data_IF_102476371412
#
_entry.id   IF_102476371412
#
_cell.length_a   1.000
_cell.length_b   1.000
_cell.length_c   1.000
_cell.angle_alpha   90.00
_cell.angle_beta   90.00
_cell.angle_gamma   90.00
#
_symmetry.space_group_name_H-M   'P 1'
#
loop_
_entity.id
_entity.type
_entity.pdbx_description
1 polymer ?
#
# COMPACT_ATOMS: atom_id res chain seq x y z
N UNK A 1 3.50 15.38 0.93
CA UNK A 1 2.87 14.33 1.68
C UNK A 1 2.59 13.16 0.36
N UNK A 2 3.06 12.38 0.33
CA UNK A 2 2.22 10.85 -0.91
C UNK A 2 1.70 10.12 -0.41
N UNK A 3 0.59 9.63 -0.85
CA UNK A 3 -0.12 8.03 -0.19
C UNK A 3 0.47 6.90 -0.98
N UNK A 4 0.59 6.20 -0.48
CA UNK A 4 1.76 5.13 -1.12
C UNK A 4 0.03 3.68 -1.45
N UNK A 5 -1.36 4.22 -0.74
CA UNK A 5 -1.94 3.20 -1.05
C UNK A 5 -3.19 3.52 -1.15
N UNK A 6 -4.25 3.94 -2.49
CA UNK A 6 -5.49 3.92 -2.15
C UNK A 6 -6.28 3.63 -2.83
N UNK A 7 -7.73 3.07 -2.99
CA UNK A 7 -8.16 1.96 -3.87
C UNK A 7 -9.33 3.27 -4.66
N UNK A 8 -9.10 4.51 -5.44
CA UNK A 8 -9.70 5.30 -6.16
C UNK A 8 -11.08 4.72 -7.11
N UNK A 9 -10.28 3.17 -7.12
CA UNK A 9 -11.23 2.97 -8.64
C UNK A 9 -12.48 1.87 -7.77
N UNK A 10 -12.35 2.38 -6.20
CA UNK A 10 -13.88 1.88 -5.26
C UNK A 10 -15.65 2.74 -5.63
N UNK A 11 -16.23 1.81 -5.54
CA UNK A 11 -17.91 2.34 -6.27
C UNK A 11 -17.87 3.09 -5.32
N UNK A 12 -17.35 3.03 -3.85
CA UNK A 12 -17.92 4.41 -2.69
C UNK A 12 -17.50 5.42 -3.43
N UNK A 13 -16.54 5.64 -4.14
CA UNK A 13 -16.07 7.45 -4.34
C UNK A 13 -17.22 7.59 -5.39
N UNK A 14 -18.11 8.44 -4.97
CA UNK A 14 -19.18 9.23 -6.27
C UNK A 14 -18.39 10.02 -7.19
N UNK A 15 -17.55 10.87 -6.71
CA UNK A 15 -17.05 11.96 -7.72
C UNK A 15 -15.00 11.82 -7.10
N UNK A 16 -14.70 10.86 -8.10
CA UNK A 16 -13.15 11.06 -8.37
C UNK A 16 -12.75 12.51 -8.00
N UNK A 17 -12.93 13.00 -9.35
CA UNK A 17 -12.36 14.58 -9.13
C UNK A 17 -12.60 15.17 -7.91
N UNK A 18 -13.91 15.41 -7.41
CA UNK A 18 -13.84 16.61 -6.09
C UNK A 18 -13.36 15.18 -5.26
N UNK A 19 -12.61 13.78 -4.78
CA UNK A 19 -11.98 13.45 -4.15
C UNK A 19 -10.57 14.05 -4.20
N UNK A 20 -10.16 13.78 -5.44
CA UNK A 20 -8.61 14.54 -5.67
C UNK A 20 -8.32 16.00 -6.20
N UNK A 21 -9.24 16.68 -5.91
CA UNK A 21 -9.24 18.32 -5.88
C UNK A 21 -8.63 18.54 -4.04
N UNK A 22 -9.89 17.75 -3.17
CA UNK A 22 -9.62 17.78 -1.53
C UNK A 22 -8.01 17.67 -1.10
N UNK A 23 -7.69 15.76 -1.97
CA UNK A 23 -6.40 15.36 -1.92
C UNK A 23 -5.55 16.50 -1.94
N UNK A 24 -4.88 17.22 -3.02
CA UNK A 24 -4.24 17.90 -3.56
C UNK A 24 -4.19 19.43 -2.31
N UNK A 25 -5.82 19.81 -2.01
CA UNK A 25 -5.64 20.96 -1.43
C UNK A 25 -5.08 20.34 0.22
N UNK A 26 -5.07 19.31 0.58
CA UNK A 26 -4.75 18.70 1.81
C UNK A 26 -2.96 18.79 2.00
N UNK A 27 -2.28 18.85 0.81
CA UNK A 27 -1.42 18.44 0.89
C UNK A 27 -0.74 17.17 -0.16
N UNK A 28 -1.81 16.47 -0.48
CA UNK A 28 -0.77 15.39 -1.34
C UNK A 28 -0.70 15.95 -2.25
N UNK A 29 0.95 15.06 -3.14
CA UNK A 29 1.25 15.71 -3.71
C UNK A 29 1.73 14.40 -5.02
N UNK A 30 1.09 13.33 -4.74
CA UNK A 30 1.30 12.35 -5.23
C UNK A 30 0.56 11.26 -4.38
N UNK A 31 -0.27 9.98 -5.45
CA UNK A 31 -0.65 8.84 -4.86
C UNK A 31 -0.32 7.47 -5.72
N UNK A 32 -0.50 6.61 -5.10
CA UNK A 32 -0.43 5.02 -5.64
C UNK A 32 -1.79 4.26 -5.61
N UNK A 33 -2.77 4.18 -6.82
CA UNK A 33 -3.49 3.52 -6.77
C UNK A 33 -3.31 2.27 -6.78
N UNK A 34 -4.04 1.74 -6.04
CA UNK A 34 -3.77 0.27 -5.47
C UNK A 34 -4.96 -1.01 -6.77
N UNK A 35 -3.90 -2.16 -7.33
CA UNK A 35 -4.22 -2.86 -8.04
C UNK A 35 -4.66 -3.99 -7.53
N UNK A 36 -5.86 -4.56 -7.08
CA UNK A 36 -6.10 -5.71 -6.87
C UNK A 36 -6.65 -6.93 -6.98
N UNK A 37 -7.12 -6.74 -8.82
CA UNK A 37 -7.22 -7.67 -9.21
C UNK A 37 -6.57 -7.27 -11.02
N UNK A 38 -6.78 -7.90 -11.98
CA UNK A 38 -6.61 -7.93 -13.34
C UNK A 38 -7.34 -6.16 -13.50
N UNK A 39 -8.61 -6.49 -13.16
CA UNK A 39 -9.52 -5.37 -13.56
C UNK A 39 -9.49 -4.18 -13.25
N UNK A 40 -9.36 -3.79 -11.44
CA UNK A 40 -8.96 -2.90 -10.82
C UNK A 40 -7.52 -2.65 -11.41
N UNK A 41 -6.51 -2.98 -11.49
CA UNK A 41 -5.35 -2.63 -12.05
C UNK A 41 -5.20 -1.84 -13.34
N UNK A 42 -6.54 -3.19 -14.65
CA UNK A 42 -6.44 -2.00 -15.58
C UNK A 42 -7.18 -0.66 -15.39
N UNK A 43 -8.14 -0.50 -14.19
CA UNK A 43 -9.02 0.71 -14.17
C UNK A 43 -8.00 1.76 -13.86
N UNK A 44 -7.08 1.42 -12.58
CA UNK A 44 -6.27 1.72 -11.72
C UNK A 44 -5.22 2.73 -13.38
N UNK A 45 -4.78 2.40 -13.90
CA UNK A 45 -3.70 2.54 -15.10
C UNK A 45 -4.96 3.64 -16.25
N UNK A 46 -5.98 3.64 -16.64
CA UNK A 46 -6.57 3.89 -17.15
C UNK A 46 -7.23 5.39 -16.21
N UNK A 47 -7.32 5.36 -15.12
CA UNK A 47 -7.42 7.06 -14.37
C UNK A 47 -5.64 7.50 -14.15
N UNK A 48 -4.55 6.91 -13.84
CA UNK A 48 -3.72 7.63 -14.17
C UNK A 48 -3.45 8.10 -15.50
N UNK A 49 -3.48 7.50 -16.65
CA UNK A 49 -3.24 7.91 -18.12
C UNK A 49 -4.30 9.22 -19.09
N UNK A 50 -5.57 9.35 -17.89
CA UNK A 50 -6.92 10.17 -17.84
C UNK A 50 -6.07 11.44 -17.97
N UNK A 51 -6.71 12.46 -19.17
CA UNK A 51 -5.81 13.76 -19.44
C UNK A 51 -6.17 15.02 -18.09
N UNK A 52 -7.21 14.54 -17.32
CA UNK A 52 -7.61 15.21 -15.97
C UNK A 52 -6.53 14.94 -14.70
N UNK A 53 -5.50 13.53 -15.09
CA UNK A 53 -4.31 13.70 -13.51
C UNK A 53 -3.26 13.45 -14.21
N UNK A 54 -2.86 13.88 -15.31
CA UNK A 54 -1.59 13.08 -16.08
C UNK A 54 -0.48 14.06 -16.20
N UNK A 55 -0.36 15.82 -16.07
CA UNK A 55 0.99 16.41 -17.11
C UNK A 55 1.78 16.24 -15.85
N UNK A 56 1.88 16.09 -14.61
CA UNK A 56 2.71 16.24 -13.65
C UNK A 56 2.80 14.92 -12.80
N UNK A 57 2.44 13.68 -13.08
CA UNK A 57 3.07 12.46 -12.25
C UNK A 57 1.94 12.20 -10.80
N UNK A 58 0.96 12.95 -10.87
CA UNK A 58 0.42 12.75 -9.69
C UNK A 58 -0.33 11.64 -9.29
N UNK A 59 -1.11 11.10 -10.15
CA UNK A 59 -1.31 9.07 -10.08
C UNK A 59 -0.73 8.48 -10.59
N UNK A 60 0.07 7.24 -9.93
CA UNK A 60 0.59 6.14 -10.19
C UNK A 60 -0.39 4.95 -9.80
N UNK A 61 -0.09 3.72 -9.97
CA UNK A 61 -0.77 2.46 -10.07
C UNK A 61 0.28 0.98 -9.47
N UNK A 62 -0.36 0.11 -8.44
CA UNK A 62 0.69 -0.83 -8.61
C UNK A 62 -0.56 -1.96 -9.56
N UNK A 63 0.01 -3.17 -9.99
CA UNK A 63 -0.76 -4.10 -10.55
C UNK A 63 -0.71 -5.50 -9.95
N UNK A 64 -1.54 -5.95 -9.85
CA UNK A 64 -1.47 -7.27 -8.88
C UNK A 64 -2.77 -7.70 -9.09
N UNK A 65 -2.55 -8.97 -7.92
CA UNK A 65 -3.91 -10.18 -7.74
C UNK A 65 -3.81 -10.06 -6.38
N UNK A 66 -4.51 -9.45 -5.44
CA UNK A 66 -4.82 -9.63 -4.16
C UNK A 66 -5.00 -10.77 -3.46
N UNK A 67 -4.51 -11.41 -2.30
CA UNK A 67 -5.16 -12.96 -1.76
C UNK A 67 -6.32 -13.09 -1.63
N UNK A 68 -7.24 -12.11 -1.84
CA UNK A 68 -8.41 -12.44 -2.09
C UNK A 68 -9.20 -13.07 -2.80
N UNK A 69 -8.23 -12.72 -4.23
CA UNK A 69 -8.95 -13.12 -5.80
C UNK A 69 -7.75 -14.11 -5.89
N UNK A 70 -6.66 -14.63 -5.50
CA UNK A 70 -5.78 -15.52 -5.91
C UNK A 70 -6.55 -16.48 -6.66
N UNK A 71 -7.30 -17.67 -6.35
CA UNK A 71 -8.40 -18.59 -6.62
C UNK A 71 -8.74 -17.95 -8.13
N UNK A 72 -8.67 -17.17 -9.08
CA UNK A 72 -8.99 -16.66 -10.04
C UNK A 72 -7.29 -16.35 -10.61
N UNK A 73 -6.29 -16.79 -10.55
CA UNK A 73 -5.01 -16.29 -11.00
C UNK A 73 -4.92 -17.74 -11.81
N UNK A 74 -3.61 -17.33 -12.85
CA UNK A 74 -3.77 -18.15 -14.15
C UNK A 74 -2.67 -17.60 -14.89
N UNK A 75 -1.94 -18.74 -15.89
CA UNK A 75 -0.94 -18.19 -16.77
C UNK A 75 -1.09 -17.14 -17.61
N UNK A 76 -3.24 -16.98 -17.73
CA UNK A 76 -3.05 -15.93 -18.33
C UNK A 76 -3.19 -14.76 -17.92
N UNK A 77 -3.62 -14.52 -16.78
CA UNK A 77 -3.93 -13.49 -15.92
C UNK A 77 -2.82 -12.87 -15.54
N UNK A 78 -1.37 -14.11 -15.46
CA UNK A 78 0.48 -13.50 -15.42
C UNK A 78 0.41 -13.13 -16.52
N UNK A 79 0.14 -13.20 -18.16
CA UNK A 79 0.86 -12.87 -19.13
C UNK A 79 -0.51 -11.09 -19.06
N UNK A 80 -1.15 -11.30 -18.43
CA UNK A 80 -1.85 -9.90 -18.58
C UNK A 80 -1.39 -8.79 -18.01
N UNK A 81 -0.59 -9.28 -16.73
CA UNK A 81 0.42 -8.50 -15.20
C UNK A 81 1.55 -7.55 -16.55
N UNK A 82 1.72 -8.68 -16.77
CA UNK A 82 3.37 -8.65 -17.32
C UNK A 82 2.86 -7.34 -18.42
N UNK A 83 1.73 -7.23 -19.11
CA UNK A 83 1.62 -6.39 -20.03
C UNK A 83 1.48 -5.42 -19.72
N UNK A 84 0.49 -5.28 -18.43
CA UNK A 84 0.28 -3.90 -17.63
C UNK A 84 1.19 -3.43 -16.77
N UNK A 85 2.38 -4.07 -16.72
CA UNK A 85 3.63 -3.51 -16.21
C UNK A 85 4.20 -2.31 -17.15
N UNK A 86 3.63 -2.47 -18.76
CA UNK A 86 4.86 -1.57 -19.90
C UNK A 86 4.16 0.09 -19.90
N UNK A 87 3.16 0.25 -18.95
CA UNK A 87 2.35 1.09 -18.66
C UNK A 87 3.68 2.17 -17.50
N UNK A 88 3.86 3.45 -17.90
CA UNK A 88 4.99 4.09 -17.45
C UNK A 88 4.16 4.97 -15.95
N UNK A 89 2.90 4.63 -15.62
CA UNK A 89 2.58 4.99 -14.32
C UNK A 89 2.14 3.97 -13.45
N UNK A 90 3.02 2.45 -14.39
CA UNK A 90 2.98 1.47 -13.19
C UNK A 90 4.23 1.76 -12.27
N UNK A 91 4.04 1.50 -11.11
CA UNK A 91 5.10 1.79 -10.09
C UNK A 91 5.40 0.74 -8.89
N UNK A 92 4.71 -0.72 -8.74
CA UNK A 92 5.12 -1.43 -7.84
C UNK A 92 4.05 -2.84 -8.50
N UNK A 93 4.84 -4.11 -8.22
CA UNK A 93 4.06 -5.24 -8.75
C UNK A 93 3.21 -5.47 -6.81
N UNK A 94 2.01 -5.07 -7.01
CA UNK A 94 0.72 -5.78 -6.03
C UNK A 94 -0.47 -4.55 -6.65
N UNK A 95 -1.67 -5.15 -5.23
CA UNK A 95 -1.27 -5.68 -4.22
C UNK A 95 -1.17 -6.99 -4.29
N UNK A 96 -0.44 -7.99 -3.13
CA UNK A 96 -0.30 -8.93 -3.37
C UNK A 96 0.36 -10.02 -2.36
N UNK A 97 0.21 -10.95 -1.98
CA UNK A 97 0.38 -11.53 -0.26
C UNK A 97 -0.44 -12.81 0.19
N UNK A 98 -0.48 -12.73 1.01
CA UNK A 98 -1.41 -13.36 2.02
C UNK A 98 -2.44 -13.45 3.10
N UNK A 99 -3.53 -13.66 2.47
CA UNK A 99 -4.57 -13.47 4.20
C UNK A 99 -5.10 -14.57 4.45
N UNK A 100 -4.92 -14.95 5.47
CA UNK A 100 -5.60 -16.17 6.13
C UNK A 100 -6.49 -15.88 7.27
N UNK A 101 -6.75 -14.79 7.62
CA UNK A 101 -8.05 -14.33 8.19
C UNK A 101 -9.66 -14.12 7.57
N UNK A 102 -9.64 -13.51 6.31
CA UNK A 102 -10.46 -13.66 5.50
C UNK A 102 -10.41 -15.18 4.55
N UNK A 103 -9.57 -15.77 3.95
CA UNK A 103 -9.74 -17.33 3.55
C UNK A 103 -10.68 -17.16 2.55
N UNK A 104 -10.60 -16.09 1.65
CA UNK A 104 -11.58 -15.98 0.64
C UNK A 104 -10.43 -16.96 -0.68
N UNK A 105 -9.53 -17.02 -0.54
CA UNK A 105 -8.83 -17.97 -1.58
C UNK A 105 -8.08 -19.19 -0.96
N UNK A 106 -7.98 -19.99 -1.17
CA UNK A 106 -6.94 -20.90 -0.64
C UNK A 106 -6.17 -21.06 -0.28
N UNK A 107 -5.17 -21.42 0.78
CA UNK A 107 -3.69 -21.00 1.30
C UNK A 107 -2.85 -21.73 -0.21
N UNK A 108 -3.04 -22.86 -0.85
CA UNK A 108 -1.98 -23.12 -1.91
C UNK A 108 -2.31 -22.04 -3.18
N UNK A 109 -3.71 -21.63 -3.40
CA UNK A 109 -3.60 -20.69 -4.73
C UNK A 109 -3.09 -19.16 -4.21
N UNK A 110 -3.39 -18.58 -2.76
CA UNK A 110 -2.39 -17.43 -2.30
C UNK A 110 -0.98 -17.86 -2.92
N UNK A 111 -0.30 -18.77 -1.97
CA UNK A 111 1.05 -19.12 -1.91
C UNK A 111 1.44 -18.92 -3.46
N UNK A 112 0.71 -19.85 -4.75
CA UNK A 112 0.96 -19.71 -5.98
C UNK A 112 0.95 -18.47 -6.78
N UNK A 113 -0.06 -17.82 -6.52
CA UNK A 113 -0.43 -16.61 -7.13
C UNK A 113 1.42 -15.51 -6.06
N UNK A 114 1.15 -15.22 -5.05
CA UNK A 114 2.02 -14.62 -4.64
C UNK A 114 3.67 -14.66 -4.63
N UNK A 115 3.79 -16.15 -5.18
CA UNK A 115 5.36 -16.64 -5.45
C UNK A 115 5.58 -15.92 -6.74
N UNK A 116 4.41 -16.22 -8.06
CA UNK A 116 4.58 -15.59 -9.13
C UNK A 116 4.16 -14.28 -9.58
N UNK A 117 3.80 -13.72 -8.68
CA UNK A 117 4.09 -12.11 -8.22
C UNK A 117 5.79 -11.78 -8.11
N UNK A 118 6.10 -12.54 -6.74
CA UNK A 118 7.64 -12.12 -6.96
C UNK A 118 8.61 -12.30 -7.78
N UNK A 119 7.95 -13.74 -8.68
CA UNK A 119 8.90 -13.67 -9.99
C UNK A 119 9.00 -12.59 -11.14
N UNK A 120 7.75 -12.10 -11.15
CA UNK A 120 7.01 -10.84 -12.16
C UNK A 120 7.95 -9.68 -11.54
N UNK A 121 7.84 -9.55 -9.98
CA UNK A 121 8.35 -7.82 -9.38
C UNK A 121 10.26 -8.07 -10.12
N UNK A 122 10.52 -9.36 -10.18
CA UNK A 122 12.10 -9.28 -10.39
C UNK A 122 11.94 -9.30 -11.56
N UNK A 123 11.64 -10.24 -12.83
CA UNK A 123 11.62 -9.99 -14.37
C UNK A 123 11.46 -8.49 -14.73
N UNK A 124 10.59 -7.83 -13.81
CA UNK A 124 10.75 -6.38 -14.66
C UNK A 124 11.44 -5.13 -14.02
N UNK A 125 12.02 -5.60 -12.48
CA UNK A 125 12.85 -4.80 -11.94
C UNK A 125 12.22 -3.87 -11.19
N UNK A 126 10.60 -3.86 -10.58
CA UNK A 126 10.12 -3.19 -9.88
C UNK A 126 10.03 -3.60 -8.53
N UNK A 127 9.36 -3.13 -7.29
CA UNK A 127 9.22 -3.35 -6.26
C UNK A 127 8.15 -3.81 -5.76
N UNK A 128 7.71 -4.35 -4.70
CA UNK A 128 6.64 -5.21 -4.22
C UNK A 128 5.72 -4.30 -3.55
N UNK A 129 4.49 -4.52 -3.70
CA UNK A 129 3.78 -3.85 -2.43
C UNK A 129 2.69 -4.68 -2.04
N UNK A 130 2.78 -5.08 -0.70
CA UNK A 130 2.69 -6.28 -0.22
C UNK A 130 1.59 -6.58 0.96
N UNK A 131 0.43 -7.30 0.58
CA UNK A 131 -0.23 -7.48 1.61
C UNK A 131 -0.09 -8.71 2.95
N UNK A 132 -0.34 -8.75 4.02
CA UNK A 132 -0.17 -9.94 5.25
C UNK A 132 -1.15 -9.75 6.00
N UNK A 133 -1.41 -10.72 6.53
CA UNK A 133 -2.90 -10.54 7.31
C UNK A 133 -3.11 -12.41 7.84
N UNK A 134 -2.47 -12.65 9.25
CA UNK A 134 -2.51 -13.54 9.84
C UNK A 134 -1.60 -14.63 9.11
N UNK A 135 -0.76 -14.64 8.16
CA UNK A 135 0.11 -15.04 7.64
C UNK A 135 1.57 -14.77 7.26
N UNK A 136 1.97 -14.51 8.18
CA UNK A 136 3.24 -14.04 8.55
C UNK A 136 4.65 -14.83 8.16
N UNK A 137 4.32 -16.45 9.47
CA UNK A 137 5.43 -17.70 8.79
C UNK A 137 5.72 -18.01 7.46
N UNK A 138 4.29 -17.93 6.82
CA UNK A 138 4.55 -18.47 5.50
C UNK A 138 4.66 -17.21 4.60
N UNK A 139 4.37 -15.84 4.34
CA UNK A 139 4.78 -14.63 4.33
C UNK A 139 6.41 -14.52 3.82
N UNK A 140 7.17 -14.46 5.59
CA UNK A 140 8.42 -14.46 5.96
C UNK A 140 9.20 -15.84 4.93
N UNK A 141 8.64 -16.90 5.04
CA UNK A 141 8.91 -18.11 4.53
C UNK A 141 9.72 -17.96 2.80
N UNK A 142 8.49 -17.72 2.30
CA UNK A 142 8.43 -17.11 1.01
C UNK A 142 9.38 -15.97 0.36
N UNK A 143 9.25 -14.89 1.33
CA UNK A 143 10.29 -14.17 0.74
C UNK A 143 11.18 -14.26 0.81
N UNK A 144 12.32 -14.99 2.39
CA UNK A 144 13.38 -15.36 2.28
C UNK A 144 13.90 -16.40 1.42
N UNK A 145 13.33 -17.27 0.91
CA UNK A 145 13.00 -18.78 -0.54
C UNK A 145 14.08 -17.51 -1.76
N UNK A 146 13.88 -16.00 -1.77
CA UNK A 146 14.46 -15.05 -2.89
C UNK A 146 15.48 -14.79 -2.64
N UNK A 147 16.01 -14.68 -1.25
CA UNK A 147 17.31 -14.65 -1.02
C UNK A 147 17.93 -13.17 -1.23
N UNK A 148 18.97 -12.35 -1.78
CA UNK A 148 19.67 -11.56 -2.01
C UNK A 148 18.41 -11.09 -3.65
N UNK A 149 17.54 -11.92 -4.42
CA UNK A 149 16.97 -11.77 -5.56
C UNK A 149 15.53 -10.91 -5.10
N UNK A 150 15.51 -10.60 -3.74
CA UNK A 150 14.00 -10.00 -3.79
C UNK A 150 13.72 -8.90 -3.58
N UNK A 151 12.75 -8.34 -4.73
CA UNK A 151 12.86 -6.79 -5.02
C UNK A 151 12.74 -6.37 -3.52
N UNK A 152 13.16 -4.62 -3.78
CA UNK A 152 12.40 -3.92 -2.68
C UNK A 152 11.02 -4.22 -1.85
N UNK A 153 10.63 -4.02 -1.16
CA UNK A 153 9.37 -4.76 -0.83
C UNK A 153 9.04 -3.79 0.53
N UNK A 154 7.84 -2.95 0.28
CA UNK A 154 6.46 -2.64 1.30
C UNK A 154 5.29 -3.11 2.17
N UNK A 155 5.72 -3.53 3.56
CA UNK A 155 4.24 -3.93 3.91
C UNK A 155 3.09 -3.28 3.85
N UNK A 156 2.19 -3.22 2.87
CA UNK A 156 1.12 -2.18 3.20
C UNK A 156 0.49 -2.52 4.24
N UNK A 157 -0.08 -1.11 4.87
CA UNK A 157 -0.75 -1.36 5.62
C UNK A 157 -0.56 -2.32 7.18
N UNK A 158 0.31 -2.14 7.41
CA UNK A 158 0.71 -3.02 8.68
C UNK A 158 0.14 -3.27 9.69
N UNK A 159 -0.34 -4.28 10.42
CA UNK A 159 -1.21 -4.68 11.42
C UNK A 159 -0.59 -5.30 12.51
N UNK A 160 0.95 -5.95 11.76
CA UNK A 160 1.40 -7.38 12.95
C UNK A 160 1.64 -6.40 14.15
N UNK A 161 2.01 -7.63 15.50
CA UNK A 161 2.89 -7.12 16.48
C UNK A 161 4.70 -6.39 16.12
N UNK A 162 4.92 -6.27 17.67
CA UNK A 162 6.87 -6.05 17.25
C UNK A 162 7.51 -7.18 17.13
N UNK A 163 7.23 -8.08 17.03
CA UNK A 163 8.54 -9.21 16.12
C UNK A 163 8.05 -9.08 15.18
N UNK A 164 6.90 -9.53 14.27
CA UNK A 164 7.10 -9.02 13.07
C UNK A 164 7.31 -8.33 12.15
N UNK A 165 7.01 -6.95 12.96
CA UNK A 165 7.81 -5.76 12.54
C UNK A 165 8.80 -5.77 12.63
N UNK A 166 9.66 -6.51 13.57
CA UNK A 166 11.85 -6.41 13.66
C UNK A 166 12.02 -7.37 12.64
N UNK A 167 11.36 -8.42 12.64
CA UNK A 167 11.76 -9.45 10.94
C UNK A 167 11.62 -8.55 9.56
N UNK A 168 10.54 -8.07 9.71
CA UNK A 168 10.63 -7.14 8.31
C UNK A 168 11.63 -6.48 7.90
N UNK A 169 11.73 -5.32 9.53
CA UNK A 169 12.96 -4.79 9.15
C UNK A 169 14.61 -5.24 9.27
N UNK A 170 14.67 -6.45 9.30
CA UNK A 170 16.12 -7.28 9.19
C UNK A 170 16.01 -7.52 8.14
N UNK A 171 15.04 -8.29 7.05
CA UNK A 171 14.81 -8.54 5.90
C UNK A 171 14.83 -7.48 4.99
N UNK A 172 14.78 -6.70 5.59
CA UNK A 172 15.25 -5.04 4.85
C UNK A 172 13.92 -4.06 3.96
N UNK A 173 12.64 -4.58 4.85
CA UNK A 173 11.51 -3.84 3.84
C UNK A 173 10.91 -2.60 4.49
N UNK A 174 10.37 -1.89 3.83
CA UNK A 174 9.56 -0.79 4.11
C UNK A 174 7.94 -0.84 4.87
N UNK A 175 7.63 -0.78 5.82
CA UNK A 175 6.77 -0.31 6.96
C UNK A 175 5.31 0.98 6.00
N UNK A 176 4.47 0.51 5.30
CA UNK A 176 3.27 1.30 5.17
C UNK A 176 2.13 1.17 6.50
N UNK A 177 1.98 2.30 6.93
CA UNK A 177 1.27 2.83 8.02
C UNK A 177 -0.21 3.57 7.90
N UNK A 178 -1.15 3.27 7.82
CA UNK A 178 -2.65 3.60 7.47
C UNK A 178 -3.17 3.86 8.72
N UNK A 179 -4.84 4.69 8.32
CA UNK A 179 -5.51 5.07 9.80
C UNK A 179 -5.49 4.05 10.55
N UNK A 180 -5.34 2.80 10.80
CA UNK A 180 -5.12 1.55 11.63
C UNK A 180 -4.60 2.13 12.95
N UNK A 181 -4.01 2.99 12.94
CA UNK A 181 -2.58 3.40 13.92
C UNK A 181 -3.95 4.36 14.56
N UNK A 182 -4.55 5.41 14.23
CA UNK A 182 -5.57 5.65 14.35
C UNK A 182 -6.78 4.70 15.27
N UNK A 183 -7.16 3.93 14.74
CA UNK A 183 -7.98 3.35 15.89
C UNK A 183 -7.85 3.10 17.39
N UNK A 184 -8.62 3.76 17.96
CA UNK A 184 -8.43 3.68 19.44
C UNK A 184 -8.32 2.23 20.16
N UNK A 185 -9.30 1.04 19.77
CA UNK A 185 -8.83 -0.31 19.84
C UNK A 185 -7.93 -1.29 19.31
N UNK A 186 -7.87 -0.93 18.10
CA UNK A 186 -7.09 -1.73 17.39
C UNK A 186 -5.57 -1.08 16.98
N UNK A 187 -5.36 -0.18 17.07
CA UNK A 187 -4.25 0.51 16.74
C UNK A 187 -3.47 0.52 17.63
N UNK A 188 -3.35 0.56 19.38
CA UNK A 188 -2.78 0.35 20.42
C UNK A 188 -1.19 -0.28 20.32
N UNK A 189 -1.22 -1.23 19.60
CA UNK A 189 0.13 -1.85 19.44
C UNK A 189 1.03 -1.27 18.65
N UNK A 190 0.45 -0.96 17.61
CA UNK A 190 0.44 -0.17 16.58
C UNK A 190 1.48 0.91 16.84
N UNK A 191 0.61 1.85 17.90
CA UNK A 191 1.41 2.93 18.71
C UNK A 191 2.22 2.89 19.24
N UNK A 192 2.71 1.73 20.35
CA UNK A 192 3.59 1.50 20.89
C UNK A 192 4.66 1.00 20.05
N UNK A 193 4.46 0.93 19.21
CA UNK A 193 5.80 0.10 18.56
C UNK A 193 6.12 0.71 17.02
N UNK A 194 5.94 1.95 16.37
CA UNK A 194 6.12 2.56 15.27
C UNK A 194 7.17 2.99 15.53
N UNK A 195 7.78 3.60 16.51
CA UNK A 195 8.92 4.42 17.13
C UNK A 195 10.11 3.61 16.83
N UNK A 196 9.63 2.08 16.55
CA UNK A 196 10.80 0.98 16.43
C UNK A 196 11.24 0.95 15.10
N UNK A 197 9.97 2.03 13.77
CA UNK A 197 10.37 1.93 12.53
C UNK A 197 11.66 2.76 12.50
N UNK A 198 12.51 2.47 11.85
CA UNK A 198 13.37 3.28 11.39
C UNK A 198 12.90 4.57 10.27
N UNK A 199 13.13 5.97 10.16
CA UNK A 199 12.79 7.03 9.15
C UNK A 199 12.69 6.53 7.89
N UNK A 200 13.62 5.70 7.58
CA UNK A 200 14.06 5.98 6.05
C UNK A 200 13.50 4.33 5.73
N UNK A 201 12.44 3.72 6.78
CA UNK A 201 11.70 2.33 6.22
C UNK A 201 10.52 2.79 6.11
N UNK A 202 9.74 4.30 6.87
CA UNK A 202 8.67 4.32 7.19
C UNK A 202 7.92 5.08 5.67
N UNK A 203 6.67 5.21 5.36
CA UNK A 203 6.28 5.22 4.70
C UNK A 203 4.54 5.40 5.29
N UNK A 204 3.46 6.08 4.63
CA UNK A 204 2.17 6.33 5.07
C UNK A 204 0.98 5.96 3.96
N UNK A 205 -0.13 5.52 4.11
CA UNK A 205 -0.75 5.78 2.66
C UNK A 205 -2.70 5.87 3.94
N UNK A 206 -3.52 6.24 3.27
CA UNK A 206 -4.85 5.91 3.74
C UNK A 206 -5.25 4.58 3.53
N UNK A 207 -4.88 4.13 2.43
CA UNK A 207 -5.95 2.70 1.87
C UNK A 207 -7.58 3.35 1.99
N UNK A 208 -7.70 4.30 1.57
CA UNK A 208 -9.15 4.74 1.07
C UNK A 208 -9.90 4.27 0.31
N UNK A 209 -11.09 3.76 0.22
CA UNK A 209 -12.07 4.77 1.25
C UNK A 209 -12.26 4.01 2.40
N UNK A 210 -11.37 2.54 2.86
CA UNK A 210 -11.43 2.25 4.06
C UNK A 210 -10.70 3.43 5.46
N UNK A 211 -10.38 2.18 6.47
CA UNK A 211 -9.30 2.44 7.66
C UNK A 211 -9.40 4.18 7.96
N UNK A 212 -10.75 4.82 7.86
CA UNK A 212 -11.04 6.29 8.37
C UNK A 212 -10.26 6.47 9.74
N UNK A 213 -9.44 7.42 9.85
CA UNK A 213 -8.70 8.17 11.18
C UNK A 213 -9.37 8.59 12.12
N UNK A 214 -9.62 8.25 13.64
CA UNK A 214 -10.52 8.08 14.36
C UNK A 214 -10.13 9.14 15.19
N UNK A 215 -9.13 9.76 15.01
CA UNK A 215 -8.62 11.12 15.48
C UNK A 215 -8.87 12.32 15.34
N UNK A 216 -9.55 12.50 14.28
CA UNK A 216 -10.34 13.16 13.64
C UNK A 216 -11.67 14.17 14.43
N UNK A 217 -11.21 15.25 14.53
CA UNK A 217 -12.29 15.92 15.41
C UNK A 217 -13.75 16.53 15.09
N UNK A 218 -13.44 16.34 13.35
CA UNK A 218 -15.29 15.63 12.90
C UNK A 218 -14.69 14.50 11.47
N UNK A 219 -15.55 13.95 12.12
CA UNK A 219 -15.96 12.54 11.40
C UNK A 219 -16.97 12.96 10.31
N UNK A 220 -16.72 12.46 8.90
CA UNK A 220 -17.35 12.56 7.93
C UNK A 220 -18.49 12.01 7.89
N UNK A 221 -20.03 12.10 7.83
CA UNK A 221 -21.21 11.40 7.63
C UNK A 221 -21.37 10.29 7.11
N UNK A 222 -20.54 10.65 6.00
CA UNK A 222 -20.25 8.96 5.13
C UNK A 222 -19.72 7.91 5.34
N UNK A 223 -18.68 8.17 6.64
CA UNK A 223 -17.80 7.29 7.18
C UNK A 223 -16.70 6.56 6.03
N UNK A 224 -16.53 7.30 4.86
CA UNK A 224 -15.71 7.19 3.94
C UNK A 224 -14.39 7.90 4.47
N UNK A 225 -13.27 7.05 4.19
CA UNK A 225 -11.48 7.69 4.14
C UNK A 225 -11.72 7.95 3.00
N UNK A 226 -10.84 9.36 2.99
CA UNK A 226 -9.90 9.82 1.48
C UNK A 226 -9.03 10.29 1.94
N UNK A 227 -7.99 10.59 0.71
CA UNK A 227 -6.31 10.75 0.95
C UNK A 227 -6.32 12.19 1.35
N UNK A 228 -7.26 12.85 1.15
CA UNK A 228 -7.26 13.91 1.89
C UNK A 228 -7.12 14.38 3.67
N UNK A 229 -7.11 12.98 4.18
CA UNK A 229 -7.45 13.02 5.69
C UNK A 229 -5.89 11.93 5.89
N UNK A 230 -5.00 11.83 4.62
CA UNK A 230 -3.62 10.93 5.11
C UNK A 230 -3.05 11.97 6.20
N UNK A 231 -3.20 13.50 6.33
CA UNK A 231 -3.11 14.22 7.25
C UNK A 231 -2.81 13.40 8.88
N UNK A 232 -3.96 13.14 9.12
CA UNK A 232 -4.03 12.52 10.49
C UNK A 232 -3.43 11.15 10.93
N UNK A 233 -3.20 10.52 10.16
CA UNK A 233 -1.96 9.17 9.95
C UNK A 233 -0.94 9.78 10.64
N UNK A 234 -0.85 11.10 9.88
CA UNK A 234 0.60 11.70 9.89
C UNK A 234 1.01 12.00 11.75
N UNK A 235 0.24 13.04 11.78
CA UNK A 235 -0.29 13.66 13.48
C UNK A 235 -0.23 12.29 14.40
N UNK A 236 -1.12 11.21 14.29
CA UNK A 236 -0.75 9.88 15.31
C UNK A 236 0.73 9.51 15.27
N UNK A 237 1.61 9.20 14.12
CA UNK A 237 2.57 8.62 13.89
C UNK A 237 3.50 10.03 14.84
N UNK A 238 3.80 11.29 14.88
CA UNK A 238 4.14 12.07 15.49
C UNK A 238 3.95 12.18 17.17
N UNK A 239 2.93 12.00 17.31
CA UNK A 239 2.42 11.80 18.65
C UNK A 239 3.06 11.01 19.34
N UNK A 240 3.67 9.60 18.18
CA UNK A 240 3.94 8.26 19.12
C UNK A 240 5.21 8.30 18.54
N UNK A 241 5.92 9.34 18.21
CA UNK A 241 7.70 9.06 17.69
C UNK A 241 8.20 10.94 18.69
N UNK A 242 9.50 10.31 18.33
CA UNK A 242 10.13 11.65 18.73
C UNK A 242 10.61 12.67 17.97
N UNK A 243 10.50 12.33 16.84
CA UNK A 243 10.46 13.29 15.69
C UNK A 243 9.84 14.16 15.47
N UNK A 244 10.07 15.44 14.57
CA UNK A 244 8.58 16.28 14.51
C UNK A 244 7.80 15.96 13.36
N UNK A 245 6.49 16.07 13.16
CA UNK A 245 5.68 16.27 12.27
C UNK A 245 6.57 16.07 10.65
N UNK A 246 7.46 17.78 10.50
CA UNK A 246 7.85 17.93 9.26
C UNK A 246 8.94 16.85 8.91
N UNK A 247 9.74 16.51 10.41
CA UNK A 247 10.59 15.55 9.49
C UNK A 247 9.98 14.39 9.19
N UNK A 248 8.89 13.93 9.96
CA UNK A 248 8.16 12.41 9.57
C UNK A 248 7.79 12.50 8.18
N UNK A 249 6.96 13.60 7.96
CA UNK A 249 6.16 13.98 6.40
C UNK A 249 7.48 14.26 5.28
N UNK A 250 8.50 14.28 5.79
CA UNK A 250 9.59 14.91 4.76
C UNK A 250 10.30 13.15 4.08
N UNK A 251 10.24 12.31 5.41
CA UNK A 251 11.39 11.10 5.24
C UNK A 251 9.84 10.69 4.51
N UNK A 252 8.64 9.98 4.88
CA UNK A 252 7.94 9.27 4.50
C UNK A 252 7.61 9.57 3.16
N UNK A 253 7.75 11.36 2.67
CA UNK A 253 7.72 11.27 1.28
C UNK A 253 8.67 11.24 0.35
N UNK A 254 10.04 11.61 1.11
CA UNK A 254 11.62 10.89 0.08
C UNK A 254 11.27 9.29 -0.09
N UNK A 255 10.86 8.64 0.73
CA UNK A 255 11.42 7.05 1.12
C UNK A 255 10.39 7.03 -0.04
N UNK A 256 9.04 6.74 -0.18
CA UNK A 256 7.89 6.99 -1.10
C UNK A 256 8.63 7.41 -2.64
N UNK A 257 9.28 8.71 -2.81
CA UNK A 257 9.99 8.82 -4.13
C UNK A 257 10.61 7.86 -4.56
N UNK A 258 11.56 7.79 -3.60
CA UNK A 258 12.90 6.73 -3.86
C UNK A 258 12.20 5.05 -4.55
N UNK A 259 11.29 4.86 -3.52
CA UNK A 259 10.81 3.43 -3.80
C UNK A 259 10.39 2.74 -5.06
N UNK A 260 9.07 4.06 -5.39
CA UNK A 260 8.41 3.88 -6.70
C UNK A 260 9.02 4.61 -7.93
N UNK A 261 10.41 4.72 -7.51
CA UNK A 261 11.01 6.20 -8.58
C UNK A 261 10.15 7.01 -9.34
N UNK A 262 8.93 7.96 -7.98
CA UNK A 262 8.03 8.71 -8.41
C UNK A 262 8.55 10.09 -8.86
#
# INVERSE_FOLDING_TARGET
MIDIGVNLTSPRFKNVPDVLSRAKNSGVKKMVITGTSLDESKNAISMCESSHNSPNGFLFSTVGIHPHEAKNFSAESLDELKKLTTHSCVVAIGETGLDYYRNFSSKESQIESFTKHIELAIDKNLPLFLHERNAFDDQVRILESFGKDLPKSVIHCFTGGQMNLLKYLEMGLYIGITGWICDINRGKELRNIVKNVPLEKLMVETDAPYLLPQNMSDLPKNKINEPAFLKYVLDEIAVNRCESLDEICSFTSKNATSFFNL
#
